data_IF_626497870268
#
_entry.id   IF_626497870268
#
_cell.length_a   1.000
_cell.length_b   1.000
_cell.length_c   1.000
_cell.angle_alpha   90.00
_cell.angle_beta   90.00
_cell.angle_gamma   90.00
#
_symmetry.space_group_name_H-M   'P 1'
#
loop_
_entity.id
_entity.type
_entity.pdbx_description
1 polymer ?
#
# COMPACT_ATOMS: atom_id res chain seq x y z
N UNK A 1 15.45 11.35 1.08
CA UNK A 1 14.12 11.72 2.04
C UNK A 1 13.24 12.69 1.87
N UNK A 2 13.68 14.00 2.55
CA UNK A 2 12.78 14.86 2.93
C UNK A 2 12.38 15.71 1.33
N UNK A 3 13.17 15.38 0.48
CA UNK A 3 12.49 15.76 -0.76
C UNK A 3 11.18 14.91 -1.31
N UNK A 4 11.48 13.95 -1.06
CA UNK A 4 10.56 12.71 -1.19
C UNK A 4 9.11 12.87 -0.75
N UNK A 5 9.17 13.00 0.44
CA UNK A 5 8.11 13.18 1.31
C UNK A 5 7.31 14.45 1.11
N UNK A 6 8.24 15.32 0.72
CA UNK A 6 7.70 16.95 0.08
C UNK A 6 7.06 16.79 -0.83
N UNK A 7 7.40 15.80 -1.91
CA UNK A 7 6.72 15.67 -3.31
C UNK A 7 5.12 14.91 -3.32
N UNK A 8 5.56 13.69 -2.44
CA UNK A 8 4.51 13.03 -1.87
C UNK A 8 3.20 14.04 -1.52
N UNK A 9 3.64 14.87 -0.58
CA UNK A 9 2.88 15.44 0.28
C UNK A 9 1.91 16.53 -0.40
N UNK A 10 2.09 17.22 -1.54
CA UNK A 10 2.20 18.39 -2.41
C UNK A 10 1.58 17.58 -3.80
N UNK A 11 1.82 16.44 -4.14
CA UNK A 11 1.34 15.49 -4.96
C UNK A 11 -0.40 16.09 -5.69
N UNK A 12 -0.38 16.54 -6.60
CA UNK A 12 -1.39 17.45 -7.40
C UNK A 12 -2.48 16.08 -7.56
N UNK A 13 -2.31 15.15 -7.51
CA UNK A 13 -3.51 14.00 -7.02
C UNK A 13 -4.58 14.23 -5.79
N UNK A 14 -3.86 14.66 -4.58
CA UNK A 14 -4.19 14.97 -3.78
C UNK A 14 -5.27 16.58 -3.51
N UNK A 15 -4.25 17.28 -4.45
CA UNK A 15 -5.44 18.55 -4.51
C UNK A 15 -6.62 18.35 -5.43
N UNK A 16 -6.74 17.41 -6.33
CA UNK A 16 -7.97 16.45 -7.01
C UNK A 16 -8.72 16.32 -6.03
N UNK A 17 -8.38 14.77 -5.33
CA UNK A 17 -9.25 14.48 -3.93
C UNK A 17 -10.12 15.55 -3.18
N UNK A 18 -9.25 16.42 -2.56
CA UNK A 18 -9.78 17.14 -2.13
C UNK A 18 -10.51 18.31 -2.81
N UNK A 19 -10.43 18.96 -4.01
CA UNK A 19 -11.46 19.93 -4.59
C UNK A 19 -12.06 19.44 -5.76
N UNK A 20 -12.20 18.20 -5.93
CA UNK A 20 -13.63 18.03 -7.14
C UNK A 20 -14.79 18.08 -6.44
N UNK A 21 -15.86 18.58 -6.94
CA UNK A 21 -17.40 18.53 -6.38
C UNK A 21 -17.65 17.23 -7.01
N UNK A 22 -16.88 16.07 -7.25
CA UNK A 22 -17.61 14.76 -7.72
C UNK A 22 -17.79 14.22 -6.18
N UNK A 23 -18.96 13.03 -6.54
CA UNK A 23 -19.25 12.28 -4.97
C UNK A 23 -18.27 11.81 -4.41
N UNK A 24 -17.89 11.37 -2.80
CA UNK A 24 -16.63 10.98 -2.13
C UNK A 24 -16.13 9.55 -2.89
N UNK A 25 -17.36 8.79 -2.81
CA UNK A 25 -17.98 7.51 -3.34
C UNK A 25 -17.02 7.46 -4.41
N UNK A 26 -17.43 8.26 -5.48
CA UNK A 26 -17.02 7.99 -6.69
C UNK A 26 -15.74 8.76 -7.11
N UNK A 27 -15.32 9.67 -6.34
CA UNK A 27 -13.71 10.24 -6.77
C UNK A 27 -12.88 8.83 -6.50
N UNK A 28 -13.04 7.99 -5.00
CA UNK A 28 -12.69 7.09 -4.62
C UNK A 28 -12.44 5.81 -5.96
N UNK A 29 -13.39 5.74 -6.37
CA UNK A 29 -13.84 5.10 -7.93
C UNK A 29 -13.12 4.90 -8.61
N UNK A 30 -12.13 6.44 -9.03
CA UNK A 30 -11.66 6.66 -10.24
C UNK A 30 -10.51 6.05 -10.06
N UNK A 31 -9.88 5.94 -9.20
CA UNK A 31 -8.51 5.61 -8.83
C UNK A 31 -8.16 4.29 -8.10
N UNK A 32 -9.06 3.88 -7.43
CA UNK A 32 -9.06 2.27 -6.49
C UNK A 32 -8.68 1.18 -7.02
N UNK A 33 -9.24 1.08 -8.45
CA UNK A 33 -8.42 -0.57 -9.13
C UNK A 33 -7.38 -0.54 -9.14
N UNK A 34 -6.76 0.57 -9.55
CA UNK A 34 -5.30 0.54 -9.82
C UNK A 34 -4.30 0.19 -8.75
N UNK A 35 -4.95 -0.09 -7.27
CA UNK A 35 -4.01 -0.19 -6.24
C UNK A 35 -3.89 -1.93 -6.05
N UNK A 36 -5.25 -2.50 -6.82
CA UNK A 36 -5.36 -3.68 -6.82
C UNK A 36 -4.05 -4.90 -6.61
N UNK A 37 -3.59 -4.70 -7.00
CA UNK A 37 -1.86 -5.17 -7.62
C UNK A 37 -0.92 -4.99 -6.20
N UNK A 38 -0.69 -3.77 -5.94
CA UNK A 38 -0.11 -3.40 -4.47
C UNK A 38 -0.33 -4.20 -3.48
N UNK A 39 -1.66 -3.90 -3.32
CA UNK A 39 -2.63 -4.50 -1.62
C UNK A 39 -2.59 -6.01 -2.12
N UNK A 40 -3.00 -6.56 -2.96
CA UNK A 40 -2.99 -7.97 -3.18
C UNK A 40 -1.28 -8.93 -3.32
N UNK A 41 -0.38 -8.25 -3.59
CA UNK A 41 0.76 -8.73 -3.82
C UNK A 41 1.46 -8.49 -2.45
N UNK A 42 1.40 -7.38 -1.53
CA UNK A 42 1.40 -7.01 -0.09
C UNK A 42 1.34 -7.97 0.71
N UNK A 43 -0.17 -8.59 0.62
CA UNK A 43 -0.27 -9.82 1.38
C UNK A 43 0.91 -10.94 1.06
N UNK A 44 1.19 -11.08 -0.62
CA UNK A 44 2.47 -12.28 -0.68
C UNK A 44 4.02 -12.12 -0.57
N UNK A 45 3.56 -10.53 -0.19
CA UNK A 45 5.78 -10.32 0.49
C UNK A 45 5.31 -10.37 1.82
N UNK A 46 4.77 -10.15 2.27
CA UNK A 46 4.09 -10.27 4.36
C UNK A 46 4.23 -11.85 4.22
N UNK A 47 3.65 -12.33 3.44
CA UNK A 47 3.51 -14.20 4.06
C UNK A 47 5.19 -15.21 3.66
N UNK A 48 5.24 -14.77 2.29
CA UNK A 48 6.35 -15.36 1.44
C UNK A 48 7.85 -14.94 1.12
N UNK A 49 7.85 -13.62 1.42
CA UNK A 49 9.23 -13.12 1.34
C UNK A 49 9.80 -12.64 2.53
N UNK A 50 8.60 -11.77 3.76
CA UNK A 50 9.63 -11.47 4.84
C UNK A 50 9.18 -12.08 5.88
N UNK A 51 8.46 -12.94 5.79
CA UNK A 51 8.19 -14.25 7.14
C UNK A 51 9.85 -15.30 6.76
N UNK A 52 10.00 -15.50 8.35
CA UNK A 52 11.73 -16.61 8.26
C UNK A 52 10.55 -18.03 8.61
N UNK A 53 11.20 -18.76 7.54
CA UNK A 53 10.36 -20.38 7.81
C UNK A 53 10.14 -20.81 9.36
N UNK A 54 11.55 -20.58 10.06
CA UNK A 54 12.46 -20.98 11.14
C UNK A 54 13.12 -20.38 11.80
N UNK A 55 12.16 -19.44 12.24
CA UNK A 55 12.74 -17.86 13.20
C UNK A 55 13.45 -18.67 14.30
N UNK A 56 14.84 -18.33 14.32
CA UNK A 56 15.61 -18.52 15.39
C UNK A 56 16.25 -17.63 16.08
N UNK A 57 15.31 -16.47 15.89
CA UNK A 57 15.88 -14.88 16.89
C UNK A 57 14.42 -14.51 17.29
N UNK A 58 14.56 -13.49 18.12
CA UNK A 58 12.98 -12.99 18.81
C UNK A 58 12.73 -12.02 17.50
N UNK A 59 14.04 -11.14 16.98
CA UNK A 59 13.68 -10.10 15.91
C UNK A 59 12.87 -10.95 14.59
N UNK A 60 13.23 -12.12 14.37
CA UNK A 60 12.67 -13.01 13.64
C UNK A 60 10.99 -13.31 13.91
N UNK A 61 11.34 -13.41 15.07
CA UNK A 61 9.57 -13.80 15.66
C UNK A 61 8.77 -12.77 15.50
N UNK A 62 9.20 -11.45 15.75
CA UNK A 62 8.37 -10.17 16.00
C UNK A 62 8.38 -9.85 14.36
N UNK A 63 9.12 -10.10 13.18
CA UNK A 63 8.64 -10.03 12.11
C UNK A 63 7.56 -10.74 11.69
N UNK A 64 7.79 -12.05 12.11
CA UNK A 64 7.36 -12.82 11.16
C UNK A 64 5.35 -12.46 11.76
N UNK A 65 5.38 -12.02 13.18
CA UNK A 65 4.14 -11.71 13.91
C UNK A 65 3.37 -10.68 13.43
N UNK A 66 4.19 -9.27 12.93
CA UNK A 66 3.61 -8.07 12.46
C UNK A 66 3.61 -8.29 11.24
N UNK A 67 4.24 -9.05 9.78
CA UNK A 67 4.24 -9.38 8.90
C UNK A 67 2.31 -10.18 8.55
N UNK A 68 2.35 -11.11 9.26
CA UNK A 68 0.94 -11.54 9.64
C UNK A 68 -0.27 -10.98 9.52
N UNK A 69 -0.24 -9.62 10.76
CA UNK A 69 -0.99 -8.64 10.34
C UNK A 69 -1.51 -8.02 9.01
N UNK A 70 -0.33 -7.39 8.70
CA UNK A 70 -0.23 -7.06 7.15
C UNK A 70 -0.90 -7.52 6.22
N UNK A 71 -0.55 -8.83 6.25
CA UNK A 71 -1.27 -10.01 5.22
C UNK A 71 -2.46 -10.07 5.03
N UNK A 72 -3.44 -9.48 6.47
CA UNK A 72 -4.51 -9.35 6.88
C UNK A 72 -4.95 -8.34 5.69
N UNK A 73 -4.86 -7.17 5.40
CA UNK A 73 -5.33 -5.68 4.89
C UNK A 73 -5.87 -6.17 3.47
N UNK A 74 -4.91 -7.10 2.24
CA UNK A 74 -5.62 -7.98 1.37
C UNK A 74 -7.15 -8.27 1.69
N UNK A 75 -7.28 -8.60 2.98
CA UNK A 75 -8.99 -9.19 3.18
C UNK A 75 -9.88 -8.17 3.07
N UNK A 76 -9.16 -6.52 4.22
CA UNK A 76 -9.89 -5.72 4.26
C UNK A 76 -10.07 -4.87 3.16
N UNK A 77 -9.16 -4.57 2.54
CA UNK A 77 -9.91 -4.29 0.91
C UNK A 77 -10.44 -4.74 0.22
N UNK A 78 -10.55 -6.34 0.28
CA UNK A 78 -11.65 -6.85 -0.70
C UNK A 78 -12.81 -6.32 0.15
N UNK A 79 -13.15 -5.87 0.87
CA UNK A 79 -14.46 -5.76 1.74
C UNK A 79 -15.23 -4.54 1.41
N UNK A 80 -13.75 -3.03 1.12
CA UNK A 80 -13.93 -1.96 0.52
C UNK A 80 -13.94 -2.47 -0.90
N UNK A 81 -13.79 -3.01 -1.53
CA UNK A 81 -14.00 -3.67 -3.14
C UNK A 81 -15.74 -3.92 -3.19
N UNK A 82 -15.95 -4.95 -2.51
CA UNK A 82 -17.34 -5.20 -2.67
C UNK A 82 -18.29 -3.81 -1.92
N UNK A 83 -18.30 -2.95 -1.18
CA UNK A 83 -18.67 -2.25 -0.56
C UNK A 83 -18.82 -1.04 -1.59
N UNK A 84 -17.76 -0.62 -2.26
CA UNK A 84 -18.04 0.21 -3.45
C UNK A 84 -18.25 -0.44 -4.81
N UNK A 85 -18.82 -1.60 -4.75
CA UNK A 85 -19.65 -2.04 -6.24
C UNK A 85 -18.97 -2.10 -7.12
N UNK A 86 -17.58 -2.32 -7.30
CA UNK A 86 -16.16 -2.12 -7.93
C UNK A 86 -16.48 -2.97 -9.35
N UNK A 87 -17.15 -4.02 -8.88
CA UNK A 87 -17.54 -5.13 -10.41
C UNK A 87 -18.77 -4.39 -11.07
N UNK A 88 -19.86 -3.73 -10.51
CA UNK A 88 -20.66 -3.47 -10.79
C UNK A 88 -20.09 -2.01 -12.22
N UNK A 89 -19.29 -1.10 -11.57
CA UNK A 89 -18.62 -0.10 -12.11
C UNK A 89 -17.86 -0.79 -13.26
N UNK A 90 -17.23 -1.64 -13.16
CA UNK A 90 -16.18 -1.88 -13.94
C UNK A 90 -16.62 -3.20 -15.18
N UNK A 91 -17.80 -3.64 -14.80
CA UNK A 91 -18.37 -4.64 -15.60
C UNK A 91 -17.39 -5.71 -16.41
N UNK A 92 -16.08 -5.73 -15.62
CA UNK A 92 -14.70 -6.81 -16.51
C UNK A 92 -15.52 -7.89 -16.41
N UNK A 93 -14.99 -8.95 -17.71
CA UNK A 93 -14.93 -9.73 -17.75
C UNK A 93 -13.63 -10.56 -16.96
N UNK A 94 -13.53 -11.77 -16.89
CA UNK A 94 -12.40 -12.67 -16.18
C UNK A 94 -11.00 -12.19 -17.33
N UNK A 95 -11.32 -12.29 -18.25
CA UNK A 95 -10.66 -11.61 -19.35
C UNK A 95 -10.48 -10.43 -19.46
N UNK A 96 -10.92 -9.41 -19.09
CA UNK A 96 -11.07 -8.14 -19.28
C UNK A 96 -9.87 -7.76 -17.82
N UNK A 97 -10.27 -8.44 -17.12
CA UNK A 97 -9.26 -8.51 -15.59
C UNK A 97 -7.92 -9.17 -15.38
N UNK A 98 -7.86 -10.11 -16.45
CA UNK A 98 -6.71 -10.37 -16.69
C UNK A 98 -5.90 -9.89 -17.52
N UNK A 99 -6.20 -8.88 -18.66
CA UNK A 99 -5.83 -7.51 -19.27
C UNK A 99 -5.53 -6.92 -18.90
N UNK A 100 -6.27 -6.13 -17.23
CA UNK A 100 -6.32 -5.18 -16.74
C UNK A 100 -4.87 -5.43 -15.76
N UNK A 101 -5.22 -6.50 -15.15
CA UNK A 101 -3.95 -6.91 -14.24
C UNK A 101 -2.52 -7.18 -14.99
N UNK A 102 -2.38 -8.04 -15.88
CA UNK A 102 -1.15 -8.39 -16.96
C UNK A 102 -0.88 -7.87 -17.93
N UNK A 103 -1.27 -7.37 -18.45
CA UNK A 103 -1.57 -6.75 -20.31
C UNK A 103 -1.43 -5.06 -19.85
N UNK A 104 -2.01 -4.53 -18.74
CA UNK A 104 -2.29 -3.04 -19.22
C UNK A 104 -0.90 -2.59 -18.76
N UNK A 105 -0.16 -1.29 -19.76
CA UNK A 105 1.36 -0.56 -19.41
C UNK A 105 1.24 0.18 -18.36
N UNK A 106 0.03 0.38 -18.05
CA UNK A 106 -0.13 1.49 -16.75
C UNK A 106 0.15 0.56 -15.18
N UNK A 107 0.09 -1.07 -15.54
CA UNK A 107 -0.68 -1.28 -14.24
C UNK A 107 0.93 -2.29 -14.39
N UNK A 108 2.08 -2.32 -15.52
CA UNK A 108 3.32 -2.70 -15.53
C UNK A 108 4.39 -2.01 -13.85
N UNK A 109 4.26 -0.51 -14.16
CA UNK A 109 4.86 0.03 -12.88
C UNK A 109 4.57 -0.45 -11.23
N UNK A 110 3.17 -0.71 -11.55
CA UNK A 110 2.93 -1.38 -10.14
C UNK A 110 3.42 -3.08 -9.95
N UNK A 111 3.38 -4.00 -11.01
CA UNK A 111 3.98 -5.00 -10.81
C UNK A 111 5.27 -5.20 -10.67
N UNK A 112 6.26 -4.32 -11.66
CA UNK A 112 7.46 -4.01 -11.69
C UNK A 112 7.95 -3.85 -10.27
N UNK A 113 7.73 -2.85 -9.71
CA UNK A 113 7.64 -2.29 -8.01
C UNK A 113 7.69 -3.56 -7.21
N UNK A 114 6.87 -3.92 -7.01
CA UNK A 114 6.24 -5.35 -6.44
C UNK A 114 7.24 -6.39 -6.67
N UNK A 115 7.67 -6.53 -8.06
CA UNK A 115 8.95 -7.94 -8.01
C UNK A 115 9.97 -7.41 -7.96
N UNK A 116 10.43 -5.87 -7.49
CA UNK A 116 11.81 -5.42 -7.18
C UNK A 116 12.08 -5.60 -5.70
N UNK A 117 10.52 -5.38 -4.98
CA UNK A 117 10.57 -5.46 -3.56
C UNK A 117 10.95 -6.79 -3.13
N UNK A 118 10.10 -7.61 -3.52
CA UNK A 118 10.19 -9.12 -3.86
C UNK A 118 11.53 -9.79 -3.61
N UNK A 119 12.25 -9.55 -4.90
CA UNK A 119 13.71 -9.59 -5.17
C UNK A 119 14.80 -8.78 -3.74
N UNK A 120 14.38 -7.77 -3.10
CA UNK A 120 14.85 -6.72 -2.44
C UNK A 120 14.91 -7.28 -0.94
N UNK A 121 13.69 -7.97 -0.69
CA UNK A 121 13.35 -8.71 0.84
C UNK A 121 13.65 -9.94 0.72
N UNK A 122 13.75 -10.81 -0.80
CA UNK A 122 14.51 -12.35 -0.30
C UNK A 122 16.04 -11.77 -0.29
N UNK A 123 16.57 -11.44 -0.91
CA UNK A 123 18.04 -11.01 -0.62
C UNK A 123 18.26 -10.52 0.60
N UNK A 124 17.36 -9.61 1.66
CA UNK A 124 18.00 -9.37 2.48
C UNK A 124 17.37 -9.89 3.82
N UNK A 125 17.68 -10.75 4.02
CA UNK A 125 17.55 -11.54 5.69
C UNK A 125 17.94 -11.32 6.84
N UNK A 126 18.84 -10.45 6.79
CA UNK A 126 18.97 -9.58 8.28
C UNK A 126 17.37 -9.03 8.78
N UNK A 127 17.07 -9.56 9.92
CA UNK A 127 16.23 -9.04 10.77
C UNK A 127 15.78 -6.93 10.57
N UNK A 128 16.98 -6.56 11.29
CA UNK A 128 16.97 -5.38 11.29
C UNK A 128 17.00 -4.73 10.01
N UNK A 129 17.59 -5.19 8.80
CA UNK A 129 17.17 -4.68 7.20
C UNK A 129 15.51 -4.69 7.02
N UNK A 130 15.07 -5.54 7.01
CA UNK A 130 13.44 -6.29 6.81
C UNK A 130 12.92 -5.33 7.89
N UNK A 131 13.09 -5.09 9.57
CA UNK A 131 12.41 -4.17 9.81
C UNK A 131 12.30 -2.78 9.16
N UNK A 132 13.12 -2.42 8.70
CA UNK A 132 13.65 -1.08 8.32
C UNK A 132 12.42 -1.20 7.03
N UNK A 133 12.50 -2.13 6.45
CA UNK A 133 11.71 -2.05 4.97
C UNK A 133 10.16 -2.22 5.05
N UNK A 134 9.89 -3.07 6.41
CA UNK A 134 8.52 -3.13 6.40
C UNK A 134 8.34 -1.67 6.49
N UNK A 135 8.52 -1.32 7.71
CA UNK A 135 8.24 0.27 8.13
C UNK A 135 8.48 1.29 7.13
N UNK A 136 9.37 1.44 6.13
CA UNK A 136 9.21 2.25 5.27
C UNK A 136 8.16 2.05 4.13
N UNK A 137 7.46 0.37 3.92
CA UNK A 137 6.39 -0.11 2.93
C UNK A 137 5.18 0.81 3.51
N UNK A 138 5.12 0.69 5.04
CA UNK A 138 3.89 0.99 6.11
C UNK A 138 3.62 2.18 5.66
N UNK A 139 4.81 3.17 5.91
CA UNK A 139 5.10 4.60 6.78
C UNK A 139 5.09 5.47 5.28
N UNK A 140 5.31 4.92 4.10
CA UNK A 140 5.66 5.58 3.03
C UNK A 140 3.80 6.08 1.99
N UNK A 141 2.29 5.27 2.70
CA UNK A 141 1.45 5.10 2.53
C UNK A 141 0.31 6.03 3.67
N UNK A 142 1.61 7.13 4.45
CA UNK A 142 0.78 8.09 5.64
C UNK A 142 -0.04 8.93 4.99
N UNK A 143 0.62 9.63 3.75
CA UNK A 143 0.02 10.79 3.20
C UNK A 143 -1.22 10.77 2.26
N UNK A 144 -0.82 9.57 1.73
CA UNK A 144 -2.01 8.64 0.99
C UNK A 144 -3.45 8.79 2.10
N UNK A 145 -3.39 7.70 2.98
CA UNK A 145 -4.09 7.15 4.10
C UNK A 145 -4.73 8.64 4.64
N UNK A 146 -3.83 9.60 4.98
CA UNK A 146 -4.62 10.58 5.81
C UNK A 146 -5.43 11.70 4.90
N UNK A 147 -5.29 11.57 3.09
CA UNK A 147 -6.42 12.27 2.11
C UNK A 147 -7.11 11.17 2.03
N UNK A 148 -7.15 10.32 1.60
CA UNK A 148 -8.38 9.25 1.16
C UNK A 148 -8.87 8.47 2.39
N UNK A 149 -8.37 8.52 3.39
CA UNK A 149 -8.83 7.89 4.42
C UNK A 149 -10.19 9.16 4.73
N UNK A 150 -9.96 10.47 5.01
CA UNK A 150 -11.12 11.25 5.08
C UNK A 150 -12.19 11.48 4.04
N UNK A 151 -11.55 10.93 2.99
CA UNK A 151 -12.58 10.90 1.60
C UNK A 151 -13.32 9.62 1.52
N UNK A 152 -12.69 8.50 1.73
CA UNK A 152 -13.36 7.21 2.44
C UNK A 152 -14.78 7.41 3.72
N UNK A 153 -14.09 8.10 4.96
CA UNK A 153 -14.86 8.21 6.33
C UNK A 153 -16.25 9.24 5.09
N UNK A 154 -16.45 10.50 4.65
CA UNK A 154 -17.16 11.28 4.13
C UNK A 154 -18.22 10.10 2.86
N UNK A 155 -17.59 9.29 2.06
CA UNK A 155 -18.98 7.87 1.66
C UNK A 155 -19.13 7.43 2.25
N UNK A 156 -18.61 6.70 3.72
CA UNK A 156 -18.68 5.63 4.45
C UNK A 156 -20.66 6.98 4.65
N UNK A 157 -20.36 8.04 5.47
CA UNK A 157 -21.42 8.64 5.71
C UNK A 157 -22.35 9.02 4.66
N UNK A 158 -22.19 9.39 3.75
CA UNK A 158 -22.68 9.62 2.17
C UNK A 158 -23.76 8.52 1.81
N UNK A 159 -22.69 7.27 1.88
CA UNK A 159 -23.45 6.05 1.01
C UNK A 159 -23.92 5.04 2.16
N UNK A 160 -23.38 4.88 3.50
CA UNK A 160 -24.20 4.03 4.22
C UNK A 160 -23.47 3.04 3.75
N UNK A 161 -21.97 3.15 3.21
CA UNK A 161 -20.69 1.86 3.12
C UNK A 161 -20.08 1.64 4.11
N UNK A 162 -19.52 0.56 4.64
CA UNK A 162 -18.34 0.53 5.32
C UNK A 162 -17.10 0.50 4.21
N UNK A 163 -15.90 1.07 4.80
CA UNK A 163 -14.43 1.07 4.23
C UNK A 163 -13.51 0.97 5.08
N UNK A 164 -13.30 -0.41 6.31
CA UNK A 164 -12.46 -0.76 6.71
C UNK A 164 -10.71 -0.21 6.40
N UNK A 165 -10.68 -0.57 5.54
CA UNK A 165 -9.47 -0.65 4.60
C UNK A 165 -8.66 0.73 4.47
N UNK A 166 -9.91 1.70 3.88
CA UNK A 166 -9.23 3.39 3.00
C UNK A 166 -9.51 3.89 4.19
N UNK A 167 -10.25 3.91 5.36
CA UNK A 167 -10.63 4.60 6.21
C UNK A 167 -9.53 4.66 7.25
N UNK A 168 -8.33 3.54 7.31
CA UNK A 168 -7.22 3.58 8.39
C UNK A 168 -7.56 2.55 9.47
N UNK A 169 -9.10 2.08 9.52
CA UNK A 169 -9.24 1.05 10.32
C UNK A 169 -9.30 -0.19 10.82
N UNK A 170 -8.38 -0.15 9.42
CA UNK A 170 -7.88 -1.62 9.38
C UNK A 170 -6.81 -2.17 11.08
N UNK A 171 -6.06 -1.24 11.54
CA UNK A 171 -4.86 -1.46 12.75
C UNK A 171 -5.85 -1.83 13.72
N UNK A 172 -6.02 -3.74 14.13
CA UNK A 172 -6.78 -3.69 14.94
C UNK A 172 -5.21 -3.47 16.46
N UNK A 173 -6.21 -3.34 17.37
CA UNK A 173 -5.70 -3.88 19.04
C UNK A 173 -4.27 -4.36 18.84
N UNK A 174 -4.36 -5.80 18.20
CA UNK A 174 -3.56 -6.79 18.56
C UNK A 174 -2.22 -6.48 17.31
N UNK A 175 -2.32 -6.05 16.07
CA UNK A 175 -1.68 -5.54 15.12
C UNK A 175 -1.15 -4.05 15.75
N UNK A 176 -1.62 -3.59 16.40
CA UNK A 176 -0.95 -2.20 17.01
C UNK A 176 -0.03 -2.69 18.06
N UNK A 177 -0.54 -3.47 19.00
CA UNK A 177 1.04 -4.32 19.72
C UNK A 177 1.80 -5.02 19.19
N UNK A 178 1.58 -5.74 18.31
CA UNK A 178 2.92 -6.44 17.58
C UNK A 178 3.78 -5.19 16.45
N UNK A 179 3.03 -4.30 16.28
CA UNK A 179 4.11 -3.32 15.67
C UNK A 179 4.83 -2.50 16.88
N UNK A 180 4.09 -2.11 17.88
CA UNK A 180 4.66 -1.81 18.89
C UNK A 180 6.04 -2.75 19.66
N UNK A 181 5.51 -3.55 19.80
CA UNK A 181 6.32 -4.76 20.14
C UNK A 181 8.02 -4.99 19.21
N UNK A 182 7.42 -4.75 17.76
CA UNK A 182 8.58 -5.25 16.94
C UNK A 182 9.52 -3.66 16.39
N UNK A 183 8.84 -2.38 17.17
CA UNK A 183 9.31 -1.38 17.11
C UNK A 183 10.45 -1.28 18.16
N UNK A 184 9.53 -1.59 19.41
CA UNK A 184 10.54 -1.22 20.60
C UNK A 184 12.07 -2.18 20.37
N UNK A 185 11.60 -3.06 19.65
CA UNK A 185 13.03 -3.95 19.66
C UNK A 185 13.79 -3.98 18.89
N UNK A 186 13.53 -3.25 17.67
CA UNK A 186 14.56 -2.94 16.57
C UNK A 186 15.05 -1.36 16.36
N UNK A 187 14.14 -0.41 17.39
CA UNK A 187 14.48 0.50 16.69
C UNK A 187 15.77 1.58 17.55
N UNK A 188 16.19 1.04 18.55
CA UNK A 188 17.44 1.86 19.35
C UNK A 188 18.56 0.77 19.09
N UNK A 189 18.59 -0.45 17.99
CA UNK A 189 19.48 -1.00 17.57
C UNK A 189 20.59 -0.59 16.58
N UNK A 190 22.13 -0.71 17.01
CA UNK A 190 23.36 -0.26 15.47
C UNK A 190 23.06 -0.35 14.64
N UNK A 191 23.31 0.40 14.25
CA UNK A 191 22.93 0.41 12.74
C UNK A 191 24.12 1.04 11.89
N UNK A 192 24.70 -0.40 10.97
CA UNK A 192 26.07 -0.16 10.35
C UNK A 192 26.13 0.34 8.93
N UNK A 193 27.64 1.02 8.46
CA UNK A 193 27.47 1.91 7.50
C UNK A 193 26.59 1.24 6.33
N UNK A 194 26.74 -0.18 6.43
CA UNK A 194 26.52 -0.83 5.09
C UNK A 194 24.98 -1.01 4.61
N UNK A 195 24.52 -1.19 6.31
CA UNK A 195 22.81 -1.16 6.38
C UNK A 195 22.16 0.10 6.25
N UNK A 196 22.50 1.00 6.57
CA UNK A 196 22.07 2.60 6.40
C UNK A 196 22.32 2.60 5.22
N UNK A 197 23.18 2.39 4.12
CA UNK A 197 23.02 2.22 2.63
C UNK A 197 21.79 1.65 1.95
N UNK A 198 21.90 0.07 2.60
CA UNK A 198 20.93 -0.51 2.00
C UNK A 198 19.19 -0.07 2.44
N UNK A 199 19.29 0.25 3.75
CA UNK A 199 17.77 0.79 3.81
C UNK A 199 17.66 2.14 3.38
N UNK A 200 18.76 2.98 3.11
CA UNK A 200 18.23 4.68 2.03
C UNK A 200 18.01 3.99 0.39
N UNK A 201 18.36 3.29 -0.22
CA UNK A 201 18.40 2.66 -0.85
C UNK A 201 17.03 1.91 -1.26
N UNK A 202 16.30 1.21 0.31
CA UNK A 202 14.79 0.35 -0.49
C UNK A 202 13.82 1.78 -0.22
N UNK A 203 14.41 2.72 1.17
CA UNK A 203 13.44 3.84 0.85
C UNK A 203 13.12 4.63 -0.46
N UNK A 204 14.26 4.64 -1.49
CA UNK A 204 14.32 5.44 -2.69
C UNK A 204 13.25 4.88 -3.48
N UNK A 205 13.73 3.40 -3.63
CA UNK A 205 12.82 2.84 -4.65
C UNK A 205 11.30 2.56 -3.76
N UNK A 206 10.83 2.91 -2.56
CA UNK A 206 9.72 2.98 -2.74
C UNK A 206 8.71 3.94 -2.71
N UNK A 207 9.54 5.09 -2.37
CA UNK A 207 9.47 6.13 -2.34
C UNK A 207 8.91 6.69 -3.50
N UNK A 208 9.62 6.09 -5.04
CA UNK A 208 9.36 6.74 -6.43
C UNK A 208 8.49 5.68 -6.87
N UNK A 209 8.39 4.70 -6.04
CA UNK A 209 7.13 3.76 -6.57
C UNK A 209 6.02 4.11 -6.12
N UNK A 210 6.06 4.71 -5.09
CA UNK A 210 4.81 5.88 -4.60
C UNK A 210 4.44 6.74 -5.65
N UNK A 211 5.13 7.49 -5.38
CA UNK A 211 5.03 8.61 -6.96
C UNK A 211 4.95 8.61 -8.18
N UNK A 212 5.63 7.44 -8.59
CA UNK A 212 5.01 6.71 -9.79
C UNK A 212 3.54 6.26 -10.00
N UNK A 213 2.90 5.45 -8.69
CA UNK A 213 1.39 5.05 -8.65
C UNK A 213 0.57 6.22 -8.27
N UNK A 214 0.80 7.40 -7.51
CA UNK A 214 0.32 8.83 -7.68
C UNK A 214 0.18 9.56 -8.74
N UNK A 215 1.05 9.22 -9.78
CA UNK A 215 0.92 9.74 -11.40
C UNK A 215 -0.23 9.33 -12.20
N UNK A 216 -0.11 7.86 -12.01
CA UNK A 216 -0.88 7.28 -12.72
C UNK A 216 -2.28 6.91 -12.15
N UNK A 217 -2.73 7.23 -10.64
CA UNK A 217 -3.75 7.18 -10.32
C UNK A 217 -4.43 8.95 -10.97
N UNK A 218 -3.76 9.86 -10.77
CA UNK A 218 -4.05 11.60 -11.37
C UNK A 218 -4.46 10.83 -12.64
N UNK A 219 -3.56 10.51 -13.33
CA UNK A 219 -3.81 9.91 -14.91
C UNK A 219 -5.51 9.65 -14.94
N UNK A 220 -5.49 8.41 -14.64
CA UNK A 220 -6.88 7.67 -14.28
C UNK A 220 -8.46 9.07 -13.60
N UNK A 221 -7.84 9.40 -12.44
CA UNK A 221 -8.71 10.36 -12.13
C UNK A 221 -9.21 11.76 -12.67
N UNK A 222 -8.51 12.41 -13.48
CA UNK A 222 -8.50 13.23 -14.62
C UNK A 222 -9.25 12.91 -16.11
N UNK A 223 -9.15 11.49 -16.05
CA UNK A 223 -9.13 11.37 -17.72
C UNK A 223 -10.64 10.52 -17.55
N UNK A 224 -11.23 10.80 -16.38
CA UNK A 224 -12.23 9.59 -15.75
C UNK A 224 -12.42 7.86 -16.31
N UNK A 225 -11.21 7.22 -16.78
CA UNK A 225 -10.68 6.40 -17.35
C UNK A 225 -11.83 5.18 -17.33
N UNK A 226 -11.75 5.19 -15.93
CA UNK A 226 -12.91 3.72 -15.54
C UNK A 226 -14.08 3.79 -15.44
N UNK A 227 -14.89 4.73 -15.88
CA UNK A 227 -15.93 5.69 -15.91
C UNK A 227 -16.20 5.81 -17.74
N UNK A 228 -15.32 5.58 -18.50
CA UNK A 228 -15.37 5.35 -20.43
C UNK A 228 -15.69 3.98 -20.74
N UNK A 229 -15.68 3.02 -20.24
CA UNK A 229 -15.89 1.61 -20.55
C UNK A 229 -17.63 0.88 -20.20
#
# INVERSE_FOLDING_TARGET
MDSYIREIDEHPFFDWVKSSTINAELKIKCFIPLWIVDIMMYRDINNYIFTYMCPGSMGEILINDYARHLACHSALFYNDWKALKLDDMLRWSASDTLEFIFLNTDMDSHRKNLVNFSLHGMKNKDPLIRFWFMMILELSGKSFFSVIGQVAMQAESECNISLPYLTGKHSSAEEQKSYCALYEYFINQDISKEQVKTIKYLSDIVMRSLLENLDISYKYALNNIFAAR
#
